data_IF_543171134978
#
_entry.id   IF_543171134978
#
_cell.length_a   1.000
_cell.length_b   1.000
_cell.length_c   1.000
_cell.angle_alpha   90.00
_cell.angle_beta   90.00
_cell.angle_gamma   90.00
#
_symmetry.space_group_name_H-M   'P 1'
#
loop_
_entity.id
_entity.type
_entity.pdbx_description
1 polymer ?
#
# COMPACT_ATOMS: atom_id res chain seq x y z
N UNK A 1 30.96 20.93 -31.23
CA UNK A 1 31.62 20.75 -29.51
C UNK A 1 29.99 21.43 -28.79
N UNK A 2 29.55 20.47 -28.04
CA UNK A 2 28.62 19.83 -27.09
C UNK A 2 27.35 20.91 -26.89
N UNK A 3 26.34 20.33 -26.78
CA UNK A 3 25.35 20.10 -25.45
C UNK A 3 24.09 19.78 -25.83
N UNK A 4 24.11 18.34 -24.82
CA UNK A 4 23.02 17.49 -24.39
C UNK A 4 21.95 18.13 -24.45
N UNK A 5 20.53 17.40 -25.10
CA UNK A 5 19.93 17.30 -24.05
C UNK A 5 18.82 16.20 -24.22
N UNK A 6 19.01 15.04 -23.42
CA UNK A 6 18.12 14.14 -23.53
C UNK A 6 16.73 14.16 -23.26
N UNK A 7 15.82 13.62 -24.20
CA UNK A 7 14.84 13.13 -24.21
C UNK A 7 14.06 12.97 -22.95
N UNK A 8 12.78 14.59 -22.59
CA UNK A 8 11.71 14.61 -21.86
C UNK A 8 11.19 13.31 -22.27
N UNK A 9 11.30 12.49 -21.42
CA UNK A 9 9.86 11.71 -21.64
C UNK A 9 9.25 11.85 -20.50
N UNK A 10 7.73 12.04 -21.52
CA UNK A 10 6.83 11.37 -20.52
C UNK A 10 6.43 10.80 -19.70
N UNK A 11 6.36 11.57 -18.16
CA UNK A 11 6.28 11.89 -16.95
C UNK A 11 4.92 12.70 -16.42
N UNK A 12 3.87 13.16 -17.25
CA UNK A 12 2.90 13.98 -16.90
C UNK A 12 1.77 13.13 -17.62
N UNK A 13 1.27 12.00 -17.73
CA UNK A 13 0.12 11.64 -17.98
C UNK A 13 -0.60 10.46 -17.10
N UNK A 14 0.03 10.21 -15.67
CA UNK A 14 -0.39 9.48 -15.32
C UNK A 14 -0.88 9.77 -13.41
N UNK A 15 -0.86 11.59 -13.60
CA UNK A 15 -1.29 12.27 -12.54
C UNK A 15 -2.56 12.59 -12.79
N UNK A 16 -3.81 11.92 -13.50
CA UNK A 16 -5.59 11.93 -13.29
C UNK A 16 -6.50 11.22 -13.64
N UNK A 17 -5.65 9.73 -13.49
CA UNK A 17 -7.00 8.77 -13.52
C UNK A 17 -6.76 8.33 -11.88
N UNK A 18 -5.64 8.24 -11.11
CA UNK A 18 -6.05 8.25 -9.72
C UNK A 18 -6.65 8.99 -8.77
N UNK A 19 -7.54 10.23 -9.36
CA UNK A 19 -8.17 11.26 -8.44
C UNK A 19 -9.78 11.10 -8.80
N UNK A 20 -10.28 9.96 -9.93
CA UNK A 20 -11.44 9.98 -10.25
C UNK A 20 -12.24 8.49 -9.69
N UNK A 21 -11.03 7.43 -9.13
CA UNK A 21 -11.32 5.96 -8.71
C UNK A 21 -11.24 6.19 -7.27
N UNK A 22 -11.02 7.10 -5.95
CA UNK A 22 -11.43 7.40 -5.05
C UNK A 22 -12.76 7.46 -4.64
N UNK A 23 -13.46 6.51 -5.03
CA UNK A 23 -14.64 5.83 -4.99
C UNK A 23 -14.29 5.20 -3.47
N UNK A 24 -14.31 5.77 -2.04
CA UNK A 24 -13.02 5.58 -0.97
C UNK A 24 -12.93 3.73 -0.82
N UNK A 25 -11.94 3.21 -1.45
CA UNK A 25 -11.34 2.21 -0.80
C UNK A 25 -11.74 1.49 0.35
N UNK A 26 -12.50 0.52 1.10
CA UNK A 26 -12.94 0.17 1.95
C UNK A 26 -11.76 1.17 3.30
N UNK A 27 -12.28 1.45 4.29
CA UNK A 27 -11.00 2.01 5.08
C UNK A 27 -10.36 0.57 5.91
N UNK A 28 -10.81 -0.21 6.02
CA UNK A 28 -10.87 -1.65 6.19
C UNK A 28 -9.54 -2.37 5.64
N UNK A 29 -9.81 -1.96 4.38
CA UNK A 29 -8.48 -2.89 3.18
C UNK A 29 -7.42 -1.25 3.26
N UNK A 30 -7.81 -0.38 3.10
CA UNK A 30 -7.02 0.56 3.40
C UNK A 30 -5.64 0.42 5.07
N UNK A 31 -6.24 0.06 5.66
CA UNK A 31 -5.51 -0.35 7.00
C UNK A 31 -4.54 -1.53 6.80
N UNK A 32 -5.18 -2.51 6.25
CA UNK A 32 -4.87 -3.23 5.68
C UNK A 32 -3.38 -3.37 4.76
N UNK A 33 -3.66 -2.52 4.02
CA UNK A 33 -2.46 -2.57 2.70
C UNK A 33 -1.33 -1.53 3.53
N UNK A 34 -1.45 -0.25 4.46
CA UNK A 34 -0.29 -0.21 5.39
C UNK A 34 0.23 -0.96 6.09
N UNK A 35 -0.59 -2.13 6.83
CA UNK A 35 -0.19 -3.01 8.03
C UNK A 35 0.72 -4.17 6.85
N UNK A 36 0.33 -4.55 5.82
CA UNK A 36 1.06 -5.15 4.71
C UNK A 36 2.10 -4.78 4.28
N UNK A 37 2.12 -3.56 3.62
CA UNK A 37 3.49 -2.79 3.64
C UNK A 37 4.29 -2.63 4.60
N UNK A 38 3.65 -2.32 5.83
CA UNK A 38 4.51 -2.06 6.87
C UNK A 38 5.19 -3.21 7.38
N UNK A 39 4.94 -4.44 7.80
CA UNK A 39 5.30 -5.76 7.70
C UNK A 39 6.57 -6.21 6.13
N UNK A 40 6.05 -5.77 5.18
CA UNK A 40 7.32 -5.38 4.47
C UNK A 40 8.03 -4.91 4.48
N UNK A 41 7.96 -3.60 4.38
CA UNK A 41 9.10 -2.75 4.33
C UNK A 41 9.75 -1.83 5.83
N UNK A 42 9.05 -1.73 7.01
CA UNK A 42 9.33 -1.26 8.11
C UNK A 42 10.78 -1.84 9.01
N UNK A 43 11.00 -3.12 8.36
CA UNK A 43 12.07 -4.35 9.48
C UNK A 43 11.39 -4.25 11.31
N UNK A 44 10.17 -4.51 11.46
CA UNK A 44 9.27 -4.40 12.58
C UNK A 44 9.51 -6.08 13.52
N UNK A 45 10.82 -6.32 13.07
CA UNK A 45 11.25 -7.90 13.91
C UNK A 45 9.75 -8.55 14.29
N UNK A 46 8.69 -8.80 12.86
CA UNK A 46 7.74 -9.87 13.40
C UNK A 46 8.19 -11.07 13.38
N UNK A 47 7.52 -11.72 14.41
CA UNK A 47 8.02 -13.31 14.03
C UNK A 47 7.09 -14.16 12.80
N UNK A 48 7.79 -14.77 11.87
CA UNK A 48 7.57 -15.55 11.22
C UNK A 48 6.17 -16.18 11.18
N UNK A 49 5.65 -16.27 12.11
CA UNK A 49 3.99 -16.46 12.16
C UNK A 49 3.41 -15.52 12.29
N UNK A 50 3.59 -14.27 12.60
CA UNK A 50 2.87 -13.09 12.24
C UNK A 50 2.41 -12.57 10.82
N UNK A 51 4.17 -12.32 10.17
CA UNK A 51 4.37 -11.96 8.78
C UNK A 51 3.03 -12.74 8.16
N UNK A 52 3.23 -14.32 7.82
CA UNK A 52 1.95 -15.51 7.49
C UNK A 52 0.48 -14.83 7.86
N UNK A 53 0.40 -14.60 9.38
CA UNK A 53 -1.09 -13.81 9.56
C UNK A 53 -1.35 -12.56 8.95
N UNK A 54 -0.49 -11.68 8.73
CA UNK A 54 -0.74 -10.88 8.41
C UNK A 54 -0.97 -10.39 7.07
N UNK A 55 -0.16 -10.98 6.02
CA UNK A 55 -0.24 -11.58 4.54
C UNK A 55 -1.90 -12.69 4.41
N UNK A 56 -2.25 -13.59 5.67
CA UNK A 56 -3.29 -13.96 5.36
C UNK A 56 -4.65 -12.81 5.42
N UNK A 57 -4.87 -12.02 6.16
CA UNK A 57 -5.71 -11.08 6.44
C UNK A 57 -5.69 -10.04 5.95
N UNK A 58 -4.52 -9.60 5.26
CA UNK A 58 -5.02 -8.80 3.75
C UNK A 58 -4.98 -9.50 2.61
N UNK A 59 -5.13 -10.64 2.73
CA UNK A 59 -5.68 -11.22 1.37
C UNK A 59 -7.11 -11.50 1.33
N UNK A 60 -7.47 -11.93 3.08
CA UNK A 60 -8.99 -11.97 3.50
C UNK A 60 -9.97 -10.75 2.71
N UNK A 61 -9.29 -9.82 3.56
CA UNK A 61 -9.86 -8.02 3.40
C UNK A 61 -9.78 -7.90 2.16
N UNK A 62 -9.39 -7.78 1.07
CA UNK A 62 -9.14 -7.89 -0.30
C UNK A 62 -10.18 -8.78 -1.07
N UNK A 63 -10.48 -9.60 -0.80
CA UNK A 63 -11.63 -10.56 -1.19
C UNK A 63 -12.77 -10.00 -0.48
N UNK A 64 -13.08 -9.71 0.32
CA UNK A 64 -14.12 -8.83 0.86
C UNK A 64 -14.41 -7.77 0.52
N UNK A 65 -13.21 -6.57 -0.21
CA UNK A 65 -13.64 -5.23 -0.44
C UNK A 65 -14.58 -5.09 -1.91
N UNK A 66 -14.42 -6.53 -2.53
CA UNK A 66 -15.53 -6.53 -3.58
C UNK A 66 -14.79 -5.12 -4.74
N UNK A 67 -13.54 -4.43 -4.84
CA UNK A 67 -13.12 -3.77 -5.63
C UNK A 67 -12.47 -5.01 -7.32
N UNK A 68 -12.22 -4.42 -8.02
CA UNK A 68 -11.81 -4.89 -9.40
C UNK A 68 -9.86 -4.52 -8.50
N UNK A 69 -9.40 -5.84 -9.54
CA UNK A 69 -7.91 -5.41 -9.62
C UNK A 69 -7.07 -5.10 -9.37
N UNK A 70 -7.81 -4.19 -10.90
CA UNK A 70 -6.56 -2.51 -11.43
C UNK A 70 -6.27 -1.67 -9.90
N UNK A 71 -8.20 -1.84 -8.74
CA UNK A 71 -8.34 -1.20 -8.17
C UNK A 71 -7.28 -1.19 -7.15
N UNK A 72 -7.30 -2.69 -6.80
CA UNK A 72 -6.34 -3.31 -5.37
C UNK A 72 -4.75 -2.79 -5.79
N UNK A 73 -4.49 -3.09 -7.08
CA UNK A 73 -3.11 -2.62 -7.69
C UNK A 73 -3.25 -1.40 -7.38
N UNK A 74 -3.70 -0.14 -7.64
CA UNK A 74 -3.51 1.05 -7.46
C UNK A 74 -3.55 1.61 -6.16
N UNK A 75 -4.34 1.31 -5.18
CA UNK A 75 -3.87 1.08 -4.23
C UNK A 75 -3.10 0.73 -3.25
N UNK A 76 -2.52 -0.55 -3.48
CA UNK A 76 -1.61 -1.07 -3.41
C UNK A 76 -0.09 -0.02 -3.55
N UNK A 77 -0.39 -0.06 -4.94
CA UNK A 77 0.74 0.94 -5.57
C UNK A 77 1.35 2.35 -4.52
N UNK A 78 -0.20 2.80 -4.32
CA UNK A 78 -0.59 4.44 -3.84
C UNK A 78 0.48 4.24 -1.98
N UNK A 79 0.28 3.40 -1.55
CA UNK A 79 0.48 2.86 -0.23
C UNK A 79 1.73 2.35 -0.23
N UNK A 80 2.25 1.92 -1.19
CA UNK A 80 3.92 1.77 -1.30
C UNK A 80 4.45 3.43 -1.82
N UNK A 81 4.01 4.11 -2.24
CA UNK A 81 4.42 5.15 -2.81
C UNK A 81 4.37 6.23 -1.41
N UNK A 82 3.22 6.36 -0.39
CA UNK A 82 3.11 6.99 0.67
C UNK A 82 4.14 6.27 1.77
N UNK A 83 4.86 5.03 1.83
CA UNK A 83 6.09 4.68 2.61
C UNK A 83 7.37 5.34 1.93
N UNK A 84 7.49 5.21 0.83
CA UNK A 84 8.35 5.71 -0.05
C UNK A 84 8.82 7.00 0.30
N UNK A 85 7.74 8.02 0.50
CA UNK A 85 7.64 9.16 0.52
C UNK A 85 8.06 9.84 2.01
N UNK A 86 7.82 8.64 3.21
CA UNK A 86 7.91 9.05 4.66
C UNK A 86 7.59 7.36 5.49
N UNK A 87 9.09 6.98 4.99
CA UNK A 87 9.31 5.93 5.54
C UNK A 87 9.36 6.05 7.05
N UNK A 88 9.57 6.90 7.73
CA UNK A 88 9.86 6.71 9.05
C UNK A 88 8.42 7.31 10.16
N UNK A 89 7.74 8.06 9.39
CA UNK A 89 6.42 8.31 9.50
C UNK A 89 5.31 7.09 9.15
N UNK A 90 5.39 6.26 8.31
CA UNK A 90 4.33 5.56 7.56
C UNK A 90 4.73 4.66 8.84
N UNK A 91 5.81 3.93 9.04
CA UNK A 91 6.06 2.93 9.65
C UNK A 91 6.34 2.83 11.51
N UNK A 92 6.17 4.24 11.85
CA UNK A 92 5.80 4.65 13.12
C UNK A 92 4.15 4.44 13.36
N UNK A 93 3.84 4.90 12.23
CA UNK A 93 1.80 4.90 12.59
C UNK A 93 1.37 3.73 11.72
N UNK A 94 1.54 2.48 11.24
CA UNK A 94 1.51 1.33 10.55
C UNK A 94 1.83 0.46 11.37
N UNK A 95 2.48 0.61 12.29
CA UNK A 95 2.51 -0.63 13.46
C UNK A 95 1.41 -1.32 13.66
N UNK A 96 0.85 -0.41 14.39
CA UNK A 96 -0.76 -0.54 15.29
C UNK A 96 -1.50 -1.08 14.26
N UNK A 97 -1.29 -0.58 12.80
CA UNK A 97 -2.16 -1.50 11.58
C UNK A 97 -2.08 -3.03 11.78
N UNK A 98 -1.35 -3.71 12.50
CA UNK A 98 -0.84 -5.20 12.17
C UNK A 98 -1.93 -6.12 13.05
N UNK A 99 -2.14 -5.46 14.04
CA UNK A 99 -2.51 -6.07 15.39
C UNK A 99 -4.31 -5.93 14.76
N UNK A 100 -4.74 -4.64 14.17
CA UNK A 100 -5.92 -4.95 13.97
C UNK A 100 -6.10 -5.30 12.78
N UNK A 101 -5.49 -5.88 11.90
CA UNK A 101 -5.42 -6.08 10.58
C UNK A 101 -5.84 -7.39 10.53
N UNK A 102 -5.08 -8.67 11.64
CA UNK A 102 -5.39 -9.44 11.83
C UNK A 102 -6.80 -9.66 12.63
N UNK A 103 -6.46 -9.03 13.81
CA UNK A 103 -8.40 -8.82 14.38
C UNK A 103 -9.59 -8.86 13.21
N UNK A 104 -9.36 -7.88 12.23
CA UNK A 104 -10.02 -7.71 11.60
C UNK A 104 -10.61 -8.97 10.84
N UNK A 105 -9.98 -9.63 10.00
CA UNK A 105 -9.81 -10.54 9.12
C UNK A 105 -10.26 -12.02 9.93
N UNK A 106 -10.48 -12.25 10.97
CA UNK A 106 -11.24 -13.20 11.51
C UNK A 106 -12.38 -13.04 12.24
#
# INVERSE_FOLDING_TARGET
MNLKLVASLAFATLLTAGAVFAQSAPAELVTAYKAGVAAAKCELGLDPAKESQIGDAVQRIEQKSGLAQAELDALWASTQADQAADSAGFCGTSADAIDKTIAAAN
#
